data_IF_713581986745
#
_entry.id   IF_713581986745
#
_cell.length_a   1.000
_cell.length_b   1.000
_cell.length_c   1.000
_cell.angle_alpha   90.00
_cell.angle_beta   90.00
_cell.angle_gamma   90.00
#
_symmetry.space_group_name_H-M   'P 1'
#
loop_
_entity.id
_entity.type
_entity.pdbx_description
1 polymer ?
#
# COMPACT_ATOMS: atom_id res chain seq x y z
N UNK A 1 -13.54 1.63 27.43
CA UNK A 1 -14.00 0.74 26.42
C UNK A 1 -13.20 0.22 25.53
N UNK A 2 -13.49 -1.54 25.87
CA UNK A 2 -12.45 -2.44 24.95
C UNK A 2 -12.65 -2.52 23.24
N UNK A 3 -12.06 -1.72 22.37
CA UNK A 3 -11.01 -2.01 21.36
C UNK A 3 -10.96 -2.76 21.56
N UNK A 4 -11.56 -4.04 20.34
CA UNK A 4 -10.79 -5.25 20.17
C UNK A 4 -10.34 -4.97 18.85
N UNK A 5 -8.45 -5.20 19.24
CA UNK A 5 -7.91 -4.72 18.48
C UNK A 5 -7.99 -6.00 17.64
N UNK A 6 -8.46 -5.32 16.23
CA UNK A 6 -8.41 -6.85 15.44
C UNK A 6 -7.34 -7.25 14.77
N UNK A 7 -6.16 -8.04 15.25
CA UNK A 7 -5.07 -8.63 15.18
C UNK A 7 -4.99 -9.11 13.71
N UNK A 8 -5.80 -9.71 13.49
CA UNK A 8 -5.81 -10.74 12.27
C UNK A 8 -5.68 -9.86 11.04
N UNK A 9 -6.47 -8.66 10.77
CA UNK A 9 -6.83 -7.61 9.65
C UNK A 9 -5.27 -6.54 9.96
N UNK A 10 -4.96 -6.35 11.30
CA UNK A 10 -3.72 -5.56 11.26
C UNK A 10 -1.96 -6.47 10.66
N UNK A 11 -2.16 -7.82 11.38
CA UNK A 11 -0.83 -8.92 10.29
C UNK A 11 -1.48 -8.75 9.18
N UNK A 12 -2.37 -9.16 8.90
CA UNK A 12 -2.57 -8.66 7.20
C UNK A 12 -2.08 -7.83 6.18
N UNK A 13 -2.79 -6.45 6.84
CA UNK A 13 -2.29 -5.19 6.50
C UNK A 13 -0.47 -5.35 6.39
N UNK A 14 0.14 -5.53 7.62
CA UNK A 14 2.12 -5.46 7.61
C UNK A 14 2.33 -6.57 6.45
N UNK A 15 1.64 -7.34 6.49
CA UNK A 15 2.37 -8.54 4.94
C UNK A 15 1.97 -8.24 4.07
N UNK A 16 0.84 -7.83 3.08
CA UNK A 16 0.78 -7.50 2.02
C UNK A 16 1.19 -5.53 1.91
N UNK A 17 1.25 -4.90 2.60
CA UNK A 17 1.99 -3.78 2.89
C UNK A 17 3.82 -3.71 2.49
N UNK A 18 3.81 -4.61 3.27
CA UNK A 18 5.80 -5.01 3.75
C UNK A 18 6.11 -5.66 2.01
N UNK A 19 5.21 -6.67 1.59
CA UNK A 19 5.39 -7.71 0.75
C UNK A 19 5.36 -6.68 -0.75
N UNK A 20 4.32 -5.69 -0.79
CA UNK A 20 4.53 -4.88 -1.86
C UNK A 20 5.55 -3.99 -1.84
N UNK A 21 5.85 -3.19 -0.75
CA UNK A 21 6.80 -2.28 -0.29
C UNK A 21 8.44 -3.16 -0.95
N UNK A 22 8.18 -3.91 -0.36
CA UNK A 22 9.75 -4.96 -0.81
C UNK A 22 9.72 -5.48 -1.99
N UNK A 23 8.50 -5.79 -3.29
CA UNK A 23 8.68 -6.07 -4.30
C UNK A 23 9.30 -4.94 -5.19
N UNK A 24 8.16 -3.32 -4.80
CA UNK A 24 8.72 -2.49 -5.65
C UNK A 24 9.96 -1.58 -5.79
N UNK A 25 11.03 -2.06 -4.43
CA UNK A 25 12.00 -1.75 -4.56
C UNK A 25 12.73 -2.71 -5.10
N UNK A 26 12.91 -4.28 -5.11
CA UNK A 26 13.46 -5.44 -5.37
C UNK A 26 13.12 -4.89 -7.01
N UNK A 27 11.89 -4.58 -7.27
CA UNK A 27 11.98 -4.47 -8.87
C UNK A 27 13.16 -3.06 -9.18
N UNK A 28 13.28 -2.02 -8.23
CA UNK A 28 14.33 -1.07 -9.07
C UNK A 28 15.60 -1.58 -8.86
N UNK A 29 16.27 -2.11 -8.15
CA UNK A 29 17.88 -2.86 -7.95
C UNK A 29 17.76 -4.15 -8.82
N UNK A 30 17.29 -5.02 -8.69
CA UNK A 30 17.16 -6.43 -9.25
C UNK A 30 16.14 -6.41 -10.83
N UNK A 31 15.42 -5.30 -11.18
CA UNK A 31 14.75 -5.23 -12.50
C UNK A 31 12.70 -6.45 -12.01
N UNK A 32 12.41 -5.70 -12.92
CA UNK A 32 10.97 -6.37 -12.99
C UNK A 32 10.33 -8.01 -13.30
N UNK A 33 11.89 -8.38 -13.83
CA UNK A 33 11.43 -9.86 -14.63
C UNK A 33 12.17 -10.98 -13.43
N UNK A 34 12.79 -10.35 -12.36
CA UNK A 34 13.45 -11.54 -11.55
C UNK A 34 12.47 -12.21 -10.44
N UNK A 35 12.42 -13.25 -10.26
CA UNK A 35 11.53 -14.02 -9.59
C UNK A 35 11.06 -13.99 -8.17
N UNK A 36 12.19 -13.60 -7.78
CA UNK A 36 12.04 -12.90 -6.09
C UNK A 36 10.74 -11.53 -6.13
N UNK A 37 11.16 -10.40 -7.38
CA UNK A 37 10.41 -9.37 -7.40
C UNK A 37 8.85 -9.95 -7.87
N UNK A 38 9.13 -10.86 -8.53
CA UNK A 38 7.29 -11.28 -9.11
C UNK A 38 6.83 -12.07 -8.18
N UNK A 39 7.05 -12.70 -7.08
CA UNK A 39 6.31 -13.51 -6.35
C UNK A 39 6.06 -12.42 -4.59
N UNK A 40 7.36 -11.71 -4.66
CA UNK A 40 6.83 -10.48 -3.93
C UNK A 40 5.44 -9.01 -4.10
N UNK A 41 5.42 -9.19 -5.48
CA UNK A 41 4.72 -7.91 -6.17
C UNK A 41 3.02 -9.30 -6.45
N UNK A 42 3.09 -10.44 -6.34
CA UNK A 42 2.13 -11.43 -6.35
C UNK A 42 1.40 -11.50 -4.77
N UNK A 43 2.41 -12.08 -4.06
CA UNK A 43 2.03 -11.54 -2.43
C UNK A 43 1.48 -11.02 -1.97
N UNK A 44 1.75 -9.88 -2.53
CA UNK A 44 1.37 -8.25 -2.10
C UNK A 44 0.15 -8.17 -2.42
N UNK A 45 -0.07 -8.22 -3.63
CA UNK A 45 -1.53 -8.38 -4.21
C UNK A 45 -2.81 -9.15 -3.85
N UNK A 46 -2.49 -10.63 -3.36
CA UNK A 46 -3.12 -11.43 -2.77
C UNK A 46 -3.25 -11.33 -1.47
N UNK A 47 -2.32 -10.61 -0.58
CA UNK A 47 -2.76 -10.06 0.93
C UNK A 47 -3.21 -8.96 0.89
N UNK A 48 -3.41 -8.11 0.12
CA UNK A 48 -4.22 -7.01 -0.19
C UNK A 48 -6.08 -6.83 -0.70
N UNK A 49 -5.71 -8.19 -1.22
CA UNK A 49 -7.37 -8.97 -1.16
C UNK A 49 -8.11 -9.86 -0.50
N UNK A 50 -6.82 -10.55 0.45
CA UNK A 50 -7.07 -11.42 1.60
C UNK A 50 -7.52 -10.20 2.45
N UNK A 51 -6.50 -8.94 2.74
CA UNK A 51 -6.74 -7.65 3.58
C UNK A 51 -8.41 -7.29 3.50
N UNK A 52 -8.55 -7.12 2.22
CA UNK A 52 -10.23 -6.30 1.75
C UNK A 52 -10.92 -7.34 1.84
N UNK A 53 -10.62 -9.17 1.84
CA UNK A 53 -12.16 -9.93 1.76
C UNK A 53 -12.44 -10.34 3.71
N UNK A 54 -11.40 -10.23 4.33
CA UNK A 54 -11.18 -9.77 5.50
C UNK A 54 -12.08 -8.66 6.33
N UNK A 55 -11.46 -7.42 5.75
CA UNK A 55 -12.37 -6.71 6.57
C UNK A 55 -13.66 -6.21 6.16
N UNK A 56 -14.25 -6.89 4.64
CA UNK A 56 -15.45 -6.84 4.49
C UNK A 56 -16.30 -7.69 5.23
N UNK A 57 -15.95 -8.76 5.68
CA UNK A 57 -16.13 -9.80 6.43
C UNK A 57 -16.47 -9.43 8.05
N UNK A 58 -15.83 -8.43 8.57
CA UNK A 58 -15.49 -8.32 9.83
C UNK A 58 -16.44 -7.39 10.18
N UNK A 59 -17.39 -7.56 11.76
CA UNK A 59 -18.15 -6.58 12.24
C UNK A 59 -17.81 -5.43 12.59
N UNK A 60 -16.39 -5.24 12.75
CA UNK A 60 -15.69 -3.86 13.45
C UNK A 60 -14.35 -4.12 12.49
N UNK A 61 -14.60 -3.28 11.64
CA UNK A 61 -13.48 -3.01 10.29
C UNK A 61 -13.05 -1.68 10.95
N UNK A 62 -11.47 -2.31 10.85
CA UNK A 62 -10.36 -0.97 11.58
C UNK A 62 -10.40 0.15 10.07
N UNK A 63 -10.71 -0.46 9.17
CA UNK A 63 -10.65 0.15 7.64
C UNK A 63 -11.97 0.58 7.27
N UNK A 64 -13.03 1.79 8.00
CA UNK A 64 -14.37 2.05 7.15
C UNK A 64 -14.23 1.75 5.75
N UNK A 65 -14.32 0.75 4.91
CA UNK A 65 -14.38 0.44 3.88
C UNK A 65 -16.13 1.26 2.87
N UNK A 66 -16.74 1.76 3.89
CA UNK A 66 -18.08 2.62 3.62
C UNK A 66 -17.42 4.54 3.60
N UNK A 67 -16.14 4.90 4.24
CA UNK A 67 -15.61 5.88 4.55
C UNK A 67 -15.15 6.15 2.46
N UNK A 68 -14.69 5.60 1.54
CA UNK A 68 -14.14 5.29 0.74
C UNK A 68 -15.36 5.51 -0.41
N UNK A 69 -16.36 4.99 0.05
CA UNK A 69 -17.98 5.18 -0.47
C UNK A 69 -18.26 6.46 -1.00
N UNK A 70 -17.40 7.56 -0.19
CA UNK A 70 -17.68 9.08 0.11
C UNK A 70 -16.68 9.50 -1.12
N UNK A 71 -16.76 9.93 -2.23
CA UNK A 71 -16.14 10.35 -3.58
C UNK A 71 -14.90 11.64 -2.99
N UNK A 72 -15.70 12.36 -1.76
CA UNK A 72 -14.80 13.70 -1.21
C UNK A 72 -13.63 13.04 -0.37
N UNK A 73 -13.81 11.95 0.62
CA UNK A 73 -13.00 11.01 1.17
C UNK A 73 -11.71 10.11 0.35
N UNK A 74 -12.57 9.82 -1.11
CA UNK A 74 -11.78 9.31 -1.73
C UNK A 74 -10.80 10.31 -2.48
N UNK A 75 -11.15 11.12 -3.08
CA UNK A 75 -10.34 12.16 -3.43
C UNK A 75 -9.51 13.15 -3.02
N UNK A 76 -10.10 13.13 -1.42
CA UNK A 76 -8.78 13.53 -0.59
C UNK A 76 -7.80 12.71 -0.13
N UNK A 77 -7.81 11.71 -0.10
CA UNK A 77 -6.79 10.70 0.01
C UNK A 77 -6.17 10.24 -0.96
N UNK A 78 -6.48 10.42 -2.70
CA UNK A 78 -5.79 10.39 -3.73
C UNK A 78 -4.84 11.66 -3.99
N UNK A 79 -5.97 12.98 -3.68
CA UNK A 79 -4.70 13.98 -3.62
C UNK A 79 -3.83 14.11 -2.75
N UNK A 80 -3.95 13.91 -1.47
CA UNK A 80 -2.74 13.61 -0.12
C UNK A 80 -1.58 12.51 -0.84
N UNK A 81 -2.26 11.83 -1.47
CA UNK A 81 -1.25 10.83 -1.94
C UNK A 81 -0.50 11.15 -3.30
N UNK A 82 -0.80 11.81 -4.19
CA UNK A 82 -0.45 12.42 -5.04
C UNK A 82 0.39 13.72 -4.80
N UNK A 83 0.40 14.80 -4.03
CA UNK A 83 0.96 15.89 -3.40
C UNK A 83 2.39 15.07 -2.80
N UNK A 84 2.33 14.12 -2.00
CA UNK A 84 3.51 12.70 -1.23
C UNK A 84 4.54 12.76 -2.60
N UNK A 85 3.25 12.07 -3.42
CA UNK A 85 4.67 11.21 -4.66
C UNK A 85 4.76 12.60 -5.32
N UNK A 86 4.33 13.35 -5.64
CA UNK A 86 5.06 14.53 -6.68
C UNK A 86 6.31 15.18 -5.55
N UNK A 87 5.68 15.49 -4.54
CA UNK A 87 7.21 16.11 -3.51
C UNK A 87 8.51 15.40 -3.19
N UNK A 88 8.06 13.43 -3.21
CA UNK A 88 9.23 12.61 -3.14
C UNK A 88 10.15 12.64 -4.39
N UNK A 89 9.06 12.60 -5.66
CA UNK A 89 9.74 12.36 -7.07
C UNK A 89 10.44 13.25 -7.50
N UNK A 90 9.62 14.74 -7.05
CA UNK A 90 10.67 15.70 -7.53
C UNK A 90 12.22 16.08 -6.96
N UNK A 91 12.21 15.95 -5.77
CA UNK A 91 13.11 15.67 -5.08
C UNK A 91 14.42 14.98 -5.83
N UNK A 92 13.74 13.53 -6.13
CA UNK A 92 14.50 12.59 -6.63
C UNK A 92 15.33 13.37 -8.42
N UNK A 93 14.08 12.98 -8.86
CA UNK A 93 14.49 14.12 -10.38
C UNK A 93 15.33 15.03 -10.31
N UNK A 94 15.36 16.19 -9.13
CA UNK A 94 16.12 17.26 -8.97
C UNK A 94 17.77 16.98 -9.08
N UNK A 95 17.68 15.76 -8.07
CA UNK A 95 18.71 14.81 -7.44
C UNK A 95 19.66 14.96 -8.49
N UNK A 96 18.94 13.96 -9.59
CA UNK A 96 19.75 13.66 -10.93
C UNK A 96 19.62 14.50 -12.12
N UNK A 97 19.02 15.38 -12.12
CA UNK A 97 19.44 16.51 -12.88
C UNK A 97 20.91 17.00 -12.52
N UNK A 98 20.67 17.16 -11.28
CA UNK A 98 22.27 18.49 -10.97
C UNK A 98 23.19 17.54 -10.65
N UNK A 99 22.81 16.07 -10.94
CA UNK A 99 24.27 15.04 -11.19
C UNK A 99 24.68 15.09 -12.37
N UNK A 100 23.94 15.15 -13.28
CA UNK A 100 24.38 14.79 -14.55
C UNK A 100 24.78 16.40 -15.11
#
# INVERSE_FOLDING_TARGET
EHAHLDLVGLALSILWLGALTFGLISAGENGWGEPRTVAALVAGVVGLAAFLGFEARTARPMLPLGLFRDVRFAVANVASFALGFTSYSSVFFFSMFLQQ
#
